data_IF_021462884428
#
_entry.id   IF_021462884428
#
_cell.length_a   1.000
_cell.length_b   1.000
_cell.length_c   1.000
_cell.angle_alpha   90.00
_cell.angle_beta   90.00
_cell.angle_gamma   90.00
#
_symmetry.space_group_name_H-M   'P 1'
#
loop_
_entity.id
_entity.type
_entity.pdbx_description
1 polymer ?
#
# COMPACT_ATOMS: atom_id res chain seq x y z
N UNK A 1 2.26 8.56 22.45
CA UNK A 1 3.37 8.84 20.47
C UNK A 1 4.38 8.87 20.77
N UNK A 2 4.83 7.20 20.54
CA UNK A 2 6.60 6.99 20.64
C UNK A 2 7.10 7.21 19.24
N UNK A 3 6.43 6.78 18.06
CA UNK A 3 7.00 7.30 16.84
C UNK A 3 7.40 8.59 16.28
N UNK A 4 5.99 9.36 16.43
CA UNK A 4 6.51 11.39 16.50
C UNK A 4 7.48 11.52 17.00
N UNK A 5 7.98 10.91 18.31
CA UNK A 5 9.49 11.47 19.24
C UNK A 5 10.60 10.94 18.23
N UNK A 6 10.41 9.35 18.66
CA UNK A 6 11.57 8.78 17.90
C UNK A 6 12.06 9.45 16.36
N UNK A 7 10.82 9.58 15.22
CA UNK A 7 11.29 10.09 14.22
C UNK A 7 11.31 11.85 13.99
N UNK A 8 11.01 12.33 14.45
CA UNK A 8 10.89 13.83 14.34
C UNK A 8 9.31 14.12 13.99
N UNK A 9 8.39 13.15 13.85
CA UNK A 9 7.54 13.62 12.92
C UNK A 9 6.30 14.82 13.29
N UNK A 10 5.54 15.44 12.49
CA UNK A 10 4.75 16.53 13.05
C UNK A 10 3.08 15.96 12.91
N UNK A 11 2.42 15.55 14.47
CA UNK A 11 1.35 15.25 14.64
C UNK A 11 0.15 15.45 13.97
N UNK A 12 0.12 16.83 13.29
CA UNK A 12 -0.66 17.18 12.46
C UNK A 12 -1.16 16.13 10.92
N UNK A 13 0.01 15.54 10.80
CA UNK A 13 0.49 14.87 9.77
C UNK A 13 -0.03 13.55 9.53
N UNK A 14 -0.87 13.09 10.57
CA UNK A 14 -1.53 11.85 11.00
C UNK A 14 -2.69 11.12 10.58
N UNK A 15 -3.33 10.72 9.88
CA UNK A 15 -4.29 10.21 9.26
C UNK A 15 -4.85 8.71 9.82
N UNK A 16 -6.15 8.46 10.51
CA UNK A 16 -6.66 6.91 10.63
C UNK A 16 -6.81 6.52 9.18
N UNK A 17 -6.62 5.01 9.53
CA UNK A 17 -6.83 4.35 8.26
C UNK A 17 -7.58 2.87 8.60
N UNK A 18 -8.30 2.45 7.38
CA UNK A 18 -8.96 1.14 7.78
C UNK A 18 -9.34 0.49 6.77
N UNK A 19 -9.56 -0.68 6.68
CA UNK A 19 -9.88 -1.56 5.20
C UNK A 19 -10.83 -2.59 5.99
N UNK A 20 -12.37 -2.95 5.18
CA UNK A 20 -13.03 -4.06 5.74
C UNK A 20 -12.11 -5.22 4.88
N UNK A 21 -12.00 -4.96 3.80
CA UNK A 21 -11.32 -6.13 2.46
C UNK A 21 -10.10 -6.76 3.15
N UNK A 22 -9.24 -5.51 3.76
CA UNK A 22 -7.92 -6.47 4.30
C UNK A 22 -7.83 -6.15 5.46
N UNK A 23 -8.65 -5.92 6.25
CA UNK A 23 -9.07 -6.45 7.67
C UNK A 23 -8.34 -6.04 8.41
N UNK A 24 -8.18 -4.27 8.39
CA UNK A 24 -7.00 -3.49 9.04
C UNK A 24 -8.14 -2.16 9.79
N UNK A 25 -7.48 -1.80 11.13
CA UNK A 25 -7.24 -0.62 11.36
C UNK A 25 -6.36 0.07 12.11
N UNK A 26 -5.78 1.33 11.64
CA UNK A 26 -4.70 1.80 11.94
C UNK A 26 -4.82 3.38 11.76
N UNK A 27 -3.08 3.77 11.83
CA UNK A 27 -2.78 5.20 11.18
C UNK A 27 -2.01 5.25 10.42
N UNK A 28 -1.92 6.45 9.57
CA UNK A 28 -0.20 6.45 8.81
C UNK A 28 0.14 7.69 9.20
N UNK A 29 1.27 7.99 9.07
CA UNK A 29 2.29 9.66 8.85
C UNK A 29 2.60 9.52 7.73
N UNK A 30 2.19 10.80 7.08
CA UNK A 30 2.86 11.58 6.25
C UNK A 30 3.90 12.70 6.89
N UNK A 31 5.11 12.30 5.76
CA UNK A 31 6.06 13.17 5.78
C UNK A 31 6.10 14.50 5.34
N UNK A 32 5.68 14.44 3.74
CA UNK A 32 5.68 15.82 3.04
C UNK A 32 4.63 15.74 2.29
N UNK A 33 3.26 15.96 3.27
CA UNK A 33 1.81 16.20 2.58
C UNK A 33 1.73 18.09 2.15
N UNK A 34 1.32 18.16 1.26
CA UNK A 34 1.15 17.30 -0.51
C UNK A 34 1.73 17.09 -1.24
N UNK A 35 3.08 17.63 -1.18
CA UNK A 35 4.61 17.46 -2.13
C UNK A 35 4.91 16.45 -2.41
N UNK A 36 4.98 15.11 -1.31
CA UNK A 36 4.99 14.16 -1.75
C UNK A 36 3.96 13.05 -1.07
N UNK A 37 3.98 11.82 -1.52
CA UNK A 37 2.97 10.19 -0.74
C UNK A 37 4.22 9.54 0.29
N UNK A 38 5.26 10.37 0.64
CA UNK A 38 5.52 9.37 1.51
C UNK A 38 5.17 9.57 2.79
N UNK A 39 5.19 8.52 3.48
CA UNK A 39 4.60 8.01 4.85
C UNK A 39 5.08 6.44 5.22
N UNK A 40 4.45 6.32 6.98
CA UNK A 40 4.67 5.02 6.98
C UNK A 40 3.60 4.95 7.87
N UNK A 41 2.62 3.76 7.50
CA UNK A 41 1.39 2.81 8.35
C UNK A 41 1.61 1.63 9.03
N UNK A 42 0.87 2.18 9.88
CA UNK A 42 0.65 0.98 11.33
C UNK A 42 -0.40 0.67 11.60
N UNK A 43 -0.79 -0.56 11.03
CA UNK A 43 -1.94 -0.91 10.87
C UNK A 43 -2.33 -2.51 12.00
N UNK A 44 -3.28 -2.22 12.77
CA UNK A 44 -4.00 -3.57 13.53
C UNK A 44 -4.75 -4.58 12.65
N UNK A 45 -4.76 -5.58 12.66
CA UNK A 45 -5.17 -6.40 12.61
C UNK A 45 -6.33 -6.57 12.90
N UNK A 46 -7.59 -6.55 12.74
CA UNK A 46 -8.99 -6.75 12.81
C UNK A 46 -9.70 -8.29 12.32
N UNK A 47 -9.03 -8.53 11.80
CA UNK A 47 -9.22 -9.96 10.74
C UNK A 47 -8.28 -10.79 10.35
N UNK A 48 -8.27 -12.18 11.15
CA UNK A 48 -7.51 -13.33 11.46
C UNK A 48 -7.44 -13.85 10.04
N UNK A 49 -8.50 -13.89 9.38
CA UNK A 49 -8.34 -14.73 8.54
C UNK A 49 -7.82 -13.80 7.13
N UNK A 50 -7.56 -12.40 7.00
CA UNK A 50 -7.47 -11.69 5.92
C UNK A 50 -5.86 -11.75 5.52
N UNK A 51 -4.96 -11.46 4.70
CA UNK A 51 -3.35 -11.64 4.06
C UNK A 51 -2.69 -11.55 5.02
N UNK A 52 -2.89 -10.24 5.82
CA UNK A 52 -2.32 -9.18 7.28
C UNK A 52 -2.31 -10.48 8.13
N UNK A 53 -3.99 -10.71 8.48
CA UNK A 53 -3.90 -11.59 10.13
C UNK A 53 -3.23 -12.78 9.73
N UNK A 54 -2.85 -13.58 8.30
CA UNK A 54 -2.38 -14.85 8.07
C UNK A 54 -0.91 -14.43 8.42
N UNK A 55 -0.15 -13.28 8.36
CA UNK A 55 1.07 -12.89 8.16
C UNK A 55 1.50 -12.63 9.68
N UNK A 56 0.73 -11.89 10.51
CA UNK A 56 0.84 -11.17 12.13
C UNK A 56 1.10 -12.62 12.86
N UNK A 57 0.15 -13.57 12.53
CA UNK A 57 0.22 -15.01 13.06
C UNK A 57 1.62 -15.69 13.16
N UNK A 58 1.91 -15.59 11.77
CA UNK A 58 3.38 -16.30 11.42
C UNK A 58 4.25 -15.82 11.63
N UNK A 59 4.28 -14.10 11.94
CA UNK A 59 5.67 -13.30 11.73
C UNK A 59 6.14 -12.52 13.26
N UNK A 60 4.36 -12.20 14.02
CA UNK A 60 4.24 -11.15 14.78
C UNK A 60 4.59 -9.80 13.50
N UNK A 61 4.51 -8.82 14.80
CA UNK A 61 4.63 -7.38 14.33
C UNK A 61 6.01 -7.21 13.44
N UNK A 62 5.74 -6.99 12.64
CA UNK A 62 7.24 -6.83 11.65
C UNK A 62 6.53 -5.89 9.97
N UNK A 63 7.75 -5.51 9.24
CA UNK A 63 7.32 -4.81 8.31
C UNK A 63 6.70 -5.77 7.21
N UNK A 64 4.94 -5.26 6.99
CA UNK A 64 4.70 -6.27 6.48
C UNK A 64 4.62 -6.43 4.65
N UNK A 65 5.00 -4.89 4.25
CA UNK A 65 5.13 -4.85 2.79
C UNK A 65 5.24 -3.09 2.58
N UNK A 66 5.90 -3.19 1.47
CA UNK A 66 6.21 -1.95 0.70
C UNK A 66 5.32 -0.98 -0.32
N UNK A 67 5.01 0.28 -0.42
CA UNK A 67 4.50 0.42 -1.39
C UNK A 67 5.55 1.57 -1.92
N UNK A 68 4.56 1.83 -3.92
CA UNK A 68 5.01 3.01 -4.19
C UNK A 68 4.31 3.76 -5.29
N UNK A 69 4.50 4.46 -5.96
CA UNK A 69 3.59 4.77 -7.51
C UNK A 69 4.71 4.91 -8.45
N UNK A 70 3.53 4.36 -9.46
CA UNK A 70 4.14 3.86 -10.71
C UNK A 70 3.03 5.51 -11.84
N UNK A 71 3.86 5.96 -13.01
CA UNK A 71 2.87 6.15 -13.37
C UNK A 71 2.33 5.16 -14.75
N UNK A 72 2.98 4.01 -14.88
CA UNK A 72 2.76 3.33 -15.95
C UNK A 72 2.54 1.75 -15.40
N UNK A 73 1.46 1.48 -14.62
CA UNK A 73 0.89 0.49 -14.06
C UNK A 73 1.19 -1.01 -14.97
N UNK A 74 0.69 -0.83 -16.39
CA UNK A 74 0.11 -1.64 -17.43
C UNK A 74 1.66 -2.14 -17.83
N UNK A 75 2.88 -0.88 -18.31
CA UNK A 75 3.78 -1.90 -18.57
C UNK A 75 4.85 -2.30 -17.53
N UNK A 76 3.95 -2.37 -15.97
CA UNK A 76 4.64 -2.83 -14.75
C UNK A 76 4.54 -4.40 -15.22
N UNK A 77 3.31 -4.77 -15.76
CA UNK A 77 2.42 -5.96 -15.41
C UNK A 77 2.65 -6.49 -16.26
N UNK A 78 3.02 -5.93 -17.43
CA UNK A 78 3.49 -6.46 -18.69
C UNK A 78 4.84 -7.15 -18.63
N UNK A 79 5.74 -6.68 -18.30
CA UNK A 79 7.25 -6.97 -17.62
C UNK A 79 6.68 -8.35 -17.10
N UNK A 80 5.88 -8.00 -15.98
CA UNK A 80 5.74 -9.43 -14.86
C UNK A 80 4.94 -10.73 -15.76
N UNK A 81 4.42 -10.28 -16.20
CA UNK A 81 3.37 -11.19 -17.45
C UNK A 81 4.72 -11.84 -18.27
N UNK A 82 5.40 -11.05 -18.99
CA UNK A 82 6.44 -11.67 -19.92
C UNK A 82 7.62 -12.82 -19.28
N UNK A 83 7.50 -12.20 -17.50
CA UNK A 83 8.39 -13.09 -16.70
C UNK A 83 8.29 -14.08 -16.11
N UNK A 84 6.54 -14.45 -15.94
CA UNK A 84 5.83 -15.31 -15.14
C UNK A 84 6.15 -14.45 -13.36
N UNK A 85 6.22 -13.63 -13.69
CA UNK A 85 6.29 -12.80 -12.27
C UNK A 85 4.75 -13.29 -11.88
N UNK A 86 4.77 -13.34 -10.75
CA UNK A 86 3.69 -13.56 -9.95
C UNK A 86 2.78 -12.00 -9.22
N UNK A 87 1.34 -11.94 -9.31
CA UNK A 87 1.13 -10.67 -8.52
C UNK A 87 -0.59 -10.62 -9.06
N UNK A 88 -1.10 -9.96 -7.82
CA UNK A 88 -2.74 -9.78 -7.79
C UNK A 88 -3.12 -8.47 -8.08
N UNK A 89 -4.42 -8.20 -9.22
CA UNK A 89 -4.90 -7.09 -9.43
C UNK A 89 -5.46 -6.23 -8.41
N UNK A 90 -5.24 -5.17 -8.54
CA UNK A 90 -6.75 -4.22 -7.56
C UNK A 90 -8.11 -4.63 -7.70
N UNK A 91 -8.48 -4.58 -8.66
CA UNK A 91 -9.56 -4.90 -9.33
C UNK A 91 -10.09 -6.04 -9.40
N UNK A 92 -11.27 -6.26 -9.74
CA UNK A 92 -11.79 -7.59 -10.57
C UNK A 92 -11.02 -8.68 -11.62
N UNK A 93 -11.12 -7.41 -12.76
CA UNK A 93 -10.43 -7.86 -13.98
C UNK A 93 -9.00 -7.70 -14.26
N UNK A 94 -7.91 -8.54 -14.16
CA UNK A 94 -6.60 -8.27 -14.61
C UNK A 94 -6.31 -7.71 -15.56
N UNK A 95 -7.30 -7.90 -16.68
CA UNK A 95 -7.38 -7.30 -18.09
C UNK A 95 -7.60 -5.92 -18.58
N UNK A 96 -8.22 -5.11 -17.14
CA UNK A 96 -8.65 -3.85 -17.46
C UNK A 96 -7.73 -2.94 -16.37
N UNK A 97 -6.73 -3.90 -15.48
CA UNK A 97 -5.96 -3.27 -14.25
C UNK A 97 -5.36 -2.08 -14.96
N UNK A 98 -5.65 -1.02 -14.03
CA UNK A 98 -4.95 0.72 -14.44
C UNK A 98 -4.34 1.06 -13.28
N UNK A 99 -5.37 0.77 -12.28
CA UNK A 99 -5.26 1.69 -10.80
C UNK A 99 -4.14 1.17 -10.09
N UNK A 100 -3.42 -0.19 -10.25
CA UNK A 100 -2.56 -0.71 -8.97
C UNK A 100 -2.55 -2.26 -9.31
N UNK A 101 -1.91 -2.91 -8.60
CA UNK A 101 -1.20 -4.28 -8.15
C UNK A 101 -0.41 -4.28 -6.87
N UNK A 102 -0.44 -5.34 -6.53
CA UNK A 102 0.21 -6.17 -5.31
C UNK A 102 1.23 -7.27 -6.01
N UNK A 103 2.46 -7.17 -6.23
CA UNK A 103 3.54 -8.07 -6.83
C UNK A 103 3.75 -8.88 -5.75
N UNK A 104 3.84 -10.67 -6.32
CA UNK A 104 3.63 -11.34 -4.93
C UNK A 104 5.24 -11.54 -4.66
N UNK A 105 5.78 -11.74 -3.43
CA UNK A 105 7.04 -11.85 -2.79
C UNK A 105 7.90 -12.83 -3.56
N UNK A 106 7.07 -13.58 -4.74
CA UNK A 106 7.95 -14.60 -5.32
C UNK A 106 9.40 -13.97 -6.14
N UNK A 107 8.57 -12.94 -6.96
CA UNK A 107 8.51 -12.44 -7.78
C UNK A 107 9.95 -11.01 -7.33
N UNK A 108 9.96 -10.95 -6.29
CA UNK A 108 10.68 -9.68 -5.64
C UNK A 108 11.40 -9.87 -4.28
N UNK A 109 12.13 -11.33 -4.36
CA UNK A 109 12.93 -11.91 -2.99
C UNK A 109 12.53 -11.79 -1.96
N UNK A 110 10.86 -12.28 -1.93
CA UNK A 110 10.44 -11.79 -0.26
C UNK A 110 9.98 -10.98 -0.02
N UNK A 111 9.70 -9.74 -0.79
CA UNK A 111 9.30 -8.56 -0.32
C UNK A 111 7.94 -8.33 -1.64
N UNK A 112 6.94 -8.49 -0.59
CA UNK A 112 5.81 -8.12 -1.15
C UNK A 112 5.31 -6.26 -1.41
N UNK A 113 5.24 -6.30 -2.67
CA UNK A 113 4.90 -4.70 -3.02
C UNK A 113 3.80 -4.48 -3.60
N UNK A 114 3.34 -3.08 -3.17
CA UNK A 114 1.78 -2.61 -3.39
C UNK A 114 2.70 -1.36 -4.57
N UNK A 115 1.66 -1.45 -5.68
CA UNK A 115 2.14 -0.29 -6.57
C UNK A 115 0.35 -0.09 -7.19
N UNK A 116 0.76 1.56 -6.88
CA UNK A 116 -0.56 2.40 -7.70
C UNK A 116 -0.26 3.00 -8.84
N UNK A 117 -1.16 3.83 -9.63
CA UNK A 117 -0.77 4.67 -10.68
C UNK A 117 -0.63 5.83 -9.56
N UNK A 118 0.19 6.85 -9.63
CA UNK A 118 0.39 8.18 -9.69
C UNK A 118 -0.87 8.85 -8.81
N UNK A 119 -0.57 9.62 -7.87
CA UNK A 119 -1.68 9.90 -6.99
C UNK A 119 -2.75 9.58 -6.26
N UNK A 120 -2.81 7.69 -6.67
CA UNK A 120 -4.28 7.50 -5.99
C UNK A 120 -3.96 7.10 -4.94
N UNK A 121 -2.49 6.67 -4.17
CA UNK A 121 -2.36 6.27 -2.89
C UNK A 121 -2.99 7.79 -1.82
N UNK A 122 -3.17 8.85 -2.30
CA UNK A 122 -4.17 9.99 -1.45
C UNK A 122 -5.17 9.33 -0.98
N UNK A 123 -5.82 8.69 -1.82
CA UNK A 123 -7.33 7.49 -0.97
C UNK A 123 -7.29 7.13 -0.09
N UNK A 124 -6.65 6.34 0.28
CA UNK A 124 -5.95 5.65 1.07
C UNK A 124 -5.44 6.25 2.51
N UNK A 125 -4.89 7.72 2.41
CA UNK A 125 -3.66 8.72 2.91
C UNK A 125 -4.84 9.42 3.81
N UNK A 126 -6.03 9.46 3.41
CA UNK A 126 -6.99 10.81 4.12
C UNK A 126 -7.32 11.83 3.29
N UNK A 127 -6.34 11.82 1.97
CA UNK A 127 -6.27 13.27 1.09
C UNK A 127 -7.10 12.96 0.26
N UNK A 128 -8.06 12.08 0.16
CA UNK A 128 -8.85 11.71 -1.22
C UNK A 128 -8.72 12.44 -2.61
N UNK A 129 -8.93 13.88 -2.24
CA UNK A 129 -8.89 15.39 -3.15
C UNK A 129 -7.69 14.98 -3.89
N UNK A 130 -6.58 15.21 -3.79
CA UNK A 130 -5.37 14.64 -4.16
C UNK A 130 -5.05 13.93 -5.46
N UNK A 131 -6.15 13.00 -5.67
CA UNK A 131 -5.98 12.07 -6.45
C UNK A 131 -6.68 12.75 -7.91
N UNK A 132 -5.57 12.62 -8.63
CA UNK A 132 -6.00 12.83 -9.81
C UNK A 132 -6.90 12.04 -10.70
N UNK A 133 -7.45 12.37 -11.71
CA UNK A 133 -8.50 11.26 -12.53
C UNK A 133 -7.26 10.24 -13.43
N UNK A 134 -8.34 9.27 -13.92
CA UNK A 134 -7.37 8.39 -14.59
C UNK A 134 -7.59 9.18 -16.01
N UNK A 135 -6.24 8.98 -16.36
CA UNK A 135 -5.77 9.63 -18.11
C UNK A 135 -6.44 8.95 -19.42
#
# INVERSE_FOLDING_TARGET
MRFTALFGLDPARFSAIGSERFGYVGTLTLFDPPARLDRIEISQVVSPTSAMGRWVARRGDSLYMCYVEAPEVRLIIERLEARRGRWTPRGDDPRAERDGLWVHPSALHGLLLGVSRTTLGWEWSGRPQLVAPLP
#
